data_IF_920303794301
#
_entry.id   IF_920303794301
#
_cell.length_a   1.000
_cell.length_b   1.000
_cell.length_c   1.000
_cell.angle_alpha   90.00
_cell.angle_beta   90.00
_cell.angle_gamma   90.00
#
_symmetry.space_group_name_H-M   'P 1'
#
loop_
_entity.id
_entity.type
_entity.pdbx_description
1 polymer ?
#
# COMPACT_ATOMS: atom_id res chain seq x y z
N UNK A 1 -32.02 0.08 -49.86
CA UNK A 1 -31.71 1.38 -49.19
C UNK A 1 -31.97 0.45 -47.85
N UNK A 2 -30.94 0.27 -46.95
CA UNK A 2 -30.90 0.12 -45.56
C UNK A 2 -31.00 0.95 -44.49
N UNK A 3 -32.69 0.85 -43.36
CA UNK A 3 -32.82 2.27 -42.47
C UNK A 3 -31.80 2.23 -41.15
N UNK A 4 -30.90 1.62 -41.35
CA UNK A 4 -29.98 0.81 -40.37
C UNK A 4 -28.62 2.00 -39.82
N UNK A 5 -28.33 1.87 -41.00
CA UNK A 5 -27.08 3.12 -41.25
C UNK A 5 -26.74 4.19 -40.59
N UNK A 6 -27.82 4.84 -40.81
CA UNK A 6 -28.04 6.54 -40.13
C UNK A 6 -28.12 6.32 -38.46
N UNK A 7 -28.62 5.15 -38.38
CA UNK A 7 -28.93 5.16 -36.15
C UNK A 7 -27.62 4.93 -35.88
N UNK A 8 -26.33 3.97 -36.77
CA UNK A 8 -25.37 3.03 -36.28
C UNK A 8 -24.53 4.40 -36.28
N UNK A 9 -24.51 5.23 -37.29
CA UNK A 9 -24.07 6.72 -37.27
C UNK A 9 -23.96 7.80 -36.06
N UNK A 10 -25.04 7.55 -36.20
CA UNK A 10 -25.83 8.63 -34.91
C UNK A 10 -25.50 7.69 -33.63
N UNK A 11 -25.16 6.74 -33.43
CA UNK A 11 -24.71 6.24 -31.99
C UNK A 11 -23.67 6.05 -31.75
N UNK A 12 -22.61 5.99 -33.14
CA UNK A 12 -21.26 5.80 -33.15
C UNK A 12 -20.69 7.63 -32.45
N UNK A 13 -21.84 8.01 -33.38
CA UNK A 13 -21.48 9.95 -33.32
C UNK A 13 -22.02 10.41 -31.38
N UNK A 14 -22.89 9.91 -30.97
CA UNK A 14 -23.23 10.43 -29.37
C UNK A 14 -21.95 9.65 -28.53
N UNK A 15 -22.06 8.46 -28.86
CA UNK A 15 -20.54 7.52 -27.84
C UNK A 15 -19.48 8.60 -28.04
N UNK A 16 -18.74 8.97 -29.27
CA UNK A 16 -17.82 10.01 -29.50
C UNK A 16 -17.99 11.27 -28.52
N UNK A 17 -19.00 12.16 -28.60
CA UNK A 17 -19.31 13.17 -27.75
C UNK A 17 -19.00 12.62 -26.11
N UNK A 18 -19.78 11.28 -25.90
CA UNK A 18 -19.67 11.28 -24.59
C UNK A 18 -18.49 11.28 -24.16
N UNK A 19 -17.76 10.34 -24.68
CA UNK A 19 -16.13 9.87 -24.66
C UNK A 19 -14.95 11.69 -24.34
N UNK A 20 -15.84 12.70 -25.57
CA UNK A 20 -15.28 14.20 -25.29
C UNK A 20 -15.66 14.81 -24.02
N UNK A 21 -17.25 14.46 -23.53
CA UNK A 21 -17.32 15.20 -22.59
C UNK A 21 -16.55 14.58 -20.97
N UNK A 22 -16.06 13.31 -21.40
CA UNK A 22 -15.69 12.91 -20.06
C UNK A 22 -14.18 12.94 -20.17
N UNK A 23 -13.07 13.39 -21.17
CA UNK A 23 -11.98 13.91 -21.41
C UNK A 23 -11.87 15.35 -21.12
N UNK A 24 -13.28 16.12 -21.56
CA UNK A 24 -12.46 16.91 -21.22
C UNK A 24 -13.07 17.82 -19.45
N UNK A 25 -13.74 17.06 -18.69
CA UNK A 25 -14.25 16.90 -17.30
C UNK A 25 -12.47 16.32 -16.45
N UNK A 26 -12.28 15.29 -17.23
CA UNK A 26 -10.75 15.04 -16.69
C UNK A 26 -9.93 16.14 -16.36
N UNK A 27 -9.42 16.51 -18.18
CA UNK A 27 -8.74 17.49 -18.05
C UNK A 27 -9.14 19.27 -17.49
N UNK A 28 -10.37 19.69 -16.88
CA UNK A 28 -10.50 20.42 -15.79
C UNK A 28 -10.38 20.10 -14.48
N UNK A 29 -10.40 18.56 -14.38
CA UNK A 29 -9.58 18.30 -12.97
C UNK A 29 -8.29 18.23 -13.05
N UNK A 30 -7.16 18.16 -14.07
CA UNK A 30 -5.75 18.35 -14.58
C UNK A 30 -5.58 19.29 -14.41
N UNK A 31 -6.70 20.77 -15.04
CA UNK A 31 -5.98 22.00 -14.70
C UNK A 31 -5.73 22.44 -13.07
N UNK A 32 -6.72 22.25 -12.31
CA UNK A 32 -5.99 22.53 -10.89
C UNK A 32 -5.04 22.57 -10.64
N UNK A 33 -3.82 24.02 -10.52
CA UNK A 33 -3.03 24.20 -10.43
C UNK A 33 -2.34 23.73 -9.08
N UNK A 34 -1.73 22.14 -9.19
CA UNK A 34 -1.12 21.90 -7.68
C UNK A 34 -0.23 23.30 -7.22
N UNK A 35 -1.16 24.45 -6.79
CA UNK A 35 -0.03 25.60 -5.94
C UNK A 35 0.56 24.46 -4.75
N UNK A 36 1.22 24.48 -4.27
CA UNK A 36 2.56 23.34 -3.77
C UNK A 36 2.35 24.61 -2.78
N UNK A 37 1.68 24.88 -1.75
CA UNK A 37 1.75 25.61 -0.28
C UNK A 37 1.17 24.65 0.89
N UNK A 38 1.96 24.38 1.03
CA UNK A 38 2.44 23.14 2.58
C UNK A 38 1.56 24.13 3.51
N UNK A 39 0.27 23.93 3.06
CA UNK A 39 -0.93 24.48 4.50
C UNK A 39 -0.78 23.49 5.86
N UNK A 40 0.22 23.56 6.37
CA UNK A 40 0.41 23.12 7.66
C UNK A 40 -1.00 23.48 8.48
N UNK A 41 -1.80 22.42 8.19
CA UNK A 41 -2.82 21.50 9.15
C UNK A 41 -2.25 21.23 9.97
N UNK A 42 -1.80 21.81 11.56
CA UNK A 42 -1.68 21.23 12.08
C UNK A 42 -2.80 20.14 13.17
N UNK A 43 -2.39 18.88 12.24
CA UNK A 43 -2.31 17.52 12.19
C UNK A 43 -1.58 17.51 13.98
N UNK A 44 -2.07 17.55 14.81
CA UNK A 44 -1.74 17.05 15.90
C UNK A 44 -1.30 15.47 15.78
N UNK A 45 -0.47 15.24 15.49
CA UNK A 45 -0.03 13.67 15.04
C UNK A 45 0.65 13.81 16.23
N UNK A 46 0.84 12.92 17.17
CA UNK A 46 2.06 12.80 18.51
C UNK A 46 2.95 12.31 17.68
N UNK A 47 4.01 13.46 17.21
CA UNK A 47 4.81 13.35 16.43
C UNK A 47 6.37 12.84 17.23
N UNK A 48 6.04 11.34 17.93
CA UNK A 48 7.55 11.14 18.11
C UNK A 48 7.25 9.48 18.47
N UNK A 49 6.34 9.10 17.55
CA UNK A 49 6.66 7.22 17.18
C UNK A 49 6.88 6.79 16.23
N UNK A 50 6.51 7.75 14.88
CA UNK A 50 6.78 7.23 13.36
C UNK A 50 8.27 7.30 12.85
N UNK A 51 8.71 8.75 13.02
CA UNK A 51 10.07 8.92 12.77
C UNK A 51 11.19 8.07 12.87
N UNK A 52 11.09 7.37 14.33
CA UNK A 52 12.38 6.60 14.91
C UNK A 52 11.85 5.06 13.93
N UNK A 53 10.26 4.46 14.19
CA UNK A 53 10.01 3.62 12.64
C UNK A 53 10.81 3.51 11.91
N UNK A 54 10.82 4.56 11.14
CA UNK A 54 10.87 5.19 9.68
C UNK A 54 12.91 5.13 9.27
N UNK A 55 13.28 5.69 10.92
CA UNK A 55 14.74 5.54 10.11
C UNK A 55 15.51 3.91 10.45
N UNK A 56 15.07 3.94 11.54
CA UNK A 56 15.20 1.92 11.99
C UNK A 56 14.93 1.07 10.65
N UNK A 57 13.76 1.09 10.10
CA UNK A 57 13.15 0.53 8.63
C UNK A 57 14.36 1.00 7.83
N UNK A 58 14.97 2.02 7.33
CA UNK A 58 15.85 2.09 6.56
C UNK A 58 17.35 1.57 6.82
N UNK A 59 17.59 1.93 8.08
CA UNK A 59 18.78 0.72 9.08
C UNK A 59 18.69 -0.58 8.09
N UNK A 60 17.60 -0.81 8.55
CA UNK A 60 17.29 -2.54 8.17
C UNK A 60 17.36 -2.55 6.85
N UNK A 61 16.85 -2.23 5.91
CA UNK A 61 17.21 -1.86 4.56
C UNK A 61 18.52 -2.10 4.17
N UNK A 62 19.10 -0.90 4.74
CA UNK A 62 20.60 -1.20 4.33
C UNK A 62 21.43 -2.42 4.62
N UNK A 63 21.11 -3.01 5.40
CA UNK A 63 21.65 -4.45 5.41
C UNK A 63 21.40 -5.24 4.57
N UNK A 64 20.53 -4.82 3.60
CA UNK A 64 20.28 -5.68 2.46
C UNK A 64 19.52 -7.57 2.68
N UNK A 65 18.00 -7.34 3.91
CA UNK A 65 17.71 -8.64 4.30
C UNK A 65 17.33 -9.12 2.64
N UNK A 66 17.31 -10.55 2.99
CA UNK A 66 16.65 -11.49 1.60
C UNK A 66 15.24 -10.83 1.91
N UNK A 67 15.15 -11.27 0.79
CA UNK A 67 13.09 -11.40 0.27
C UNK A 67 12.97 -12.91 0.53
N UNK A 68 11.59 -12.65 0.83
CA UNK A 68 11.05 -14.40 1.31
C UNK A 68 9.85 -14.10 -0.28
N UNK A 69 9.73 -15.35 -0.69
CA UNK A 69 8.49 -15.51 -1.32
C UNK A 69 8.21 -17.47 -1.22
N UNK A 70 6.62 -17.10 -0.91
CA UNK A 70 6.32 -18.73 -0.95
C UNK A 70 6.63 -20.05 -1.92
N UNK A 71 6.84 -19.24 -3.10
CA UNK A 71 7.60 -19.92 -4.49
C UNK A 71 9.29 -20.03 -4.92
N UNK A 72 9.68 -19.71 -3.44
CA UNK A 72 11.50 -20.03 -3.31
C UNK A 72 11.63 -20.60 -2.65
N UNK A 73 12.63 -21.91 -3.34
CA UNK A 73 13.01 -22.75 -2.06
C UNK A 73 14.01 -22.06 -0.95
N UNK A 74 13.60 -21.20 -0.31
CA UNK A 74 14.18 -20.66 0.28
C UNK A 74 13.94 -21.34 1.72
N UNK A 75 14.44 -21.85 2.48
CA UNK A 75 14.14 -22.82 4.08
C UNK A 75 13.18 -21.13 4.48
N UNK A 76 11.99 -21.69 5.18
CA UNK A 76 11.58 -20.53 5.61
C UNK A 76 11.43 -20.81 7.28
N UNK A 77 13.08 -21.42 8.45
CA UNK A 77 13.16 -21.14 9.01
C UNK A 77 14.95 -20.50 9.24
N UNK A 78 15.16 -20.95 8.42
CA UNK A 78 16.52 -20.03 7.60
C UNK A 78 16.34 -18.65 7.34
N UNK A 79 15.29 -18.88 6.67
CA UNK A 79 14.90 -16.99 6.28
C UNK A 79 14.69 -16.19 7.88
N UNK A 80 13.80 -16.67 8.49
CA UNK A 80 13.22 -16.47 9.71
C UNK A 80 14.79 -15.92 10.52
N UNK A 81 15.33 -16.72 10.61
CA UNK A 81 16.46 -16.79 11.95
C UNK A 81 17.63 -15.34 10.99
N UNK A 82 17.75 -15.73 9.76
CA UNK A 82 18.52 -14.59 9.38
C UNK A 82 17.86 -12.91 9.58
N UNK A 83 16.64 -12.78 9.26
CA UNK A 83 16.01 -11.57 9.60
C UNK A 83 15.98 -11.48 11.27
N UNK A 84 15.35 -11.65 11.77
CA UNK A 84 15.67 -11.73 13.27
C UNK A 84 17.13 -11.73 13.26
N UNK A 85 18.49 -12.03 13.03
CA UNK A 85 19.70 -11.21 13.46
C UNK A 85 20.01 -10.08 12.64
N UNK A 86 19.19 -9.40 11.60
CA UNK A 86 19.19 -8.33 10.70
C UNK A 86 18.53 -7.48 11.88
N UNK A 87 16.82 -7.66 12.40
CA UNK A 87 15.99 -6.99 12.73
C UNK A 87 16.96 -6.43 14.63
N UNK A 88 17.91 -7.22 14.54
CA UNK A 88 18.83 -7.06 16.35
C UNK A 88 19.22 -6.16 15.83
N UNK A 89 20.60 -5.85 14.73
CA UNK A 89 21.27 -5.28 14.15
C UNK A 89 20.89 -3.90 13.71
N UNK A 90 19.55 -3.93 13.31
CA UNK A 90 19.17 -2.57 13.25
C UNK A 90 18.26 -2.11 14.83
N UNK A 91 18.70 -3.04 15.65
CA UNK A 91 17.73 -2.28 16.55
C UNK A 91 16.14 -1.91 16.84
N UNK A 92 16.00 -3.06 16.00
CA UNK A 92 13.97 -3.31 15.96
C UNK A 92 14.02 -4.71 16.84
N UNK A 93 13.89 -4.29 18.23
CA UNK A 93 13.59 -5.43 19.60
C UNK A 93 11.73 -5.25 19.35
N UNK A 94 10.99 -4.16 19.40
CA UNK A 94 10.22 -3.85 19.91
C UNK A 94 8.74 -4.76 18.84
N UNK A 95 8.09 -6.26 19.10
CA UNK A 95 7.22 -6.70 18.16
C UNK A 95 7.10 -6.00 17.16
N UNK A 96 5.97 -4.40 18.01
CA UNK A 96 4.66 -4.13 16.83
C UNK A 96 5.51 -3.13 15.83
N UNK A 97 7.31 -3.05 16.54
CA UNK A 97 7.79 -2.36 14.71
C UNK A 97 8.32 -3.12 14.10
N UNK A 98 8.47 -5.19 14.68
CA UNK A 98 8.93 -5.86 13.78
C UNK A 98 8.10 -5.96 13.14
N UNK A 99 6.75 -6.16 13.45
CA UNK A 99 5.45 -6.31 12.19
C UNK A 99 5.34 -5.64 11.24
N UNK A 100 5.88 -4.20 11.28
CA UNK A 100 5.83 -3.02 10.16
C UNK A 100 6.68 -3.29 9.29
N UNK A 101 7.59 -3.49 9.69
CA UNK A 101 9.29 -4.09 8.81
C UNK A 101 9.10 -4.99 7.84
N UNK A 102 8.80 -6.24 8.55
CA UNK A 102 8.70 -7.21 8.05
C UNK A 102 8.28 -7.52 6.46
N UNK A 103 6.74 -6.57 6.58
CA UNK A 103 6.28 -6.72 5.15
C UNK A 103 6.77 -5.88 4.35
N UNK A 104 7.81 -5.33 4.37
CA UNK A 104 8.98 -4.78 3.40
C UNK A 104 9.81 -5.86 2.40
N UNK A 105 10.16 -6.90 3.56
CA UNK A 105 10.41 -8.17 2.93
C UNK A 105 10.22 -9.16 2.01
N UNK A 106 8.76 -9.40 2.10
CA UNK A 106 7.69 -10.17 1.58
C UNK A 106 7.71 -10.04 0.23
N UNK A 107 7.18 -11.05 -0.59
CA UNK A 107 7.29 -10.62 -2.24
C UNK A 107 6.23 -11.60 -2.65
N UNK A 108 5.28 -11.14 -3.12
CA UNK A 108 4.01 -12.10 -3.91
C UNK A 108 2.96 -12.93 -2.89
N UNK A 109 2.62 -13.85 -3.19
CA UNK A 109 2.06 -14.39 -2.50
C UNK A 109 2.07 -14.44 -0.67
N UNK A 110 3.41 -14.12 -0.52
CA UNK A 110 3.56 -13.93 1.16
C UNK A 110 3.05 -12.46 1.60
N UNK A 111 3.22 -11.91 0.82
CA UNK A 111 2.75 -10.40 0.93
C UNK A 111 1.58 -10.22 1.38
N UNK A 112 0.98 -10.73 0.38
CA UNK A 112 -0.78 -10.83 0.23
C UNK A 112 -1.34 -11.86 1.30
N UNK A 113 -0.63 -12.76 1.58
CA UNK A 113 -0.95 -13.34 2.83
C UNK A 113 -0.76 -12.68 4.34
N UNK A 114 0.20 -11.84 4.21
CA UNK A 114 0.65 -10.94 5.78
C UNK A 114 -0.78 -10.33 5.86
N UNK A 115 -0.95 -9.19 4.86
CA UNK A 115 -1.64 -8.34 5.02
C UNK A 115 -3.29 -9.15 5.31
N UNK A 116 -3.46 -9.75 4.96
CA UNK A 116 -4.64 -10.21 5.29
C UNK A 116 -4.75 -10.94 5.91
N UNK A 117 -3.77 -11.34 6.89
CA UNK A 117 -3.72 -11.98 8.50
C UNK A 117 -3.86 -10.76 9.34
N UNK A 118 -2.82 -9.48 8.78
CA UNK A 118 -2.88 -8.52 9.84
C UNK A 118 -3.99 -7.97 10.14
N UNK A 119 -5.06 -7.97 8.66
CA UNK A 119 -6.28 -7.64 9.29
C UNK A 119 -7.14 -8.49 9.69
N UNK A 120 -7.36 -10.03 9.50
CA UNK A 120 -8.03 -10.78 9.98
C UNK A 120 -7.92 -10.80 11.94
N UNK A 121 -6.48 -10.67 12.28
CA UNK A 121 -5.60 -10.36 13.62
C UNK A 121 -6.15 -8.67 14.30
N UNK A 122 -6.18 -7.33 13.48
CA UNK A 122 -7.03 -6.47 14.07
C UNK A 122 -8.79 -6.66 14.20
N UNK A 123 -9.16 -7.29 13.02
CA UNK A 123 -11.14 -7.51 13.56
C UNK A 123 -11.43 -8.48 14.65
N UNK A 124 -10.31 -9.38 14.98
CA UNK A 124 -9.97 -9.96 16.27
C UNK A 124 -10.24 -9.30 17.76
N UNK A 125 -9.52 -8.32 17.40
CA UNK A 125 -9.08 -7.52 18.73
C UNK A 125 -10.24 -6.51 18.66
N UNK A 126 -11.04 -5.77 17.89
CA UNK A 126 -12.31 -5.28 18.05
C UNK A 126 -13.28 -5.71 19.04
N UNK A 127 -13.22 -6.91 18.19
CA UNK A 127 -14.45 -8.25 18.84
C UNK A 127 -14.32 -8.36 20.56
N UNK A 128 -13.36 -8.45 20.96
CA UNK A 128 -12.65 -8.39 22.18
C UNK A 128 -12.94 -7.29 23.54
N UNK A 129 -13.03 -5.87 22.54
CA UNK A 129 -13.68 -4.69 23.05
C UNK A 129 -15.24 -4.38 23.31
N UNK A 130 -16.18 -5.26 22.77
CA UNK A 130 -17.45 -5.13 23.61
C UNK A 130 -17.69 -6.05 24.45
N UNK A 131 -17.33 -6.39 25.05
CA UNK A 131 -18.05 -7.18 26.49
C UNK A 131 -16.88 -6.73 27.79
N UNK A 132 -17.19 -5.71 28.07
CA UNK A 132 -16.68 -4.94 29.38
C UNK A 132 -17.77 -4.23 30.13
#
# INVERSE_FOLDING_TARGET
MDPMEPQLLQLLHQQQEQIAQMAAQIQLLQQQPMAAEPVAVPVNVPENGDDIDAKRLRQFLKLNPKKFSAEDKTDPEDWVYQIEVLLQAAQITEEASKLKVIPHVLEKAALVWWRFRAEDAGAKAVTNFREF
#
